data_IF_590799396865
#
_entry.id   IF_590799396865
#
_cell.length_a   1.000
_cell.length_b   1.000
_cell.length_c   1.000
_cell.angle_alpha   90.00
_cell.angle_beta   90.00
_cell.angle_gamma   90.00
#
_symmetry.space_group_name_H-M   'P 1'
#
loop_
_entity.id
_entity.type
_entity.pdbx_description
1 polymer ?
#
# COMPACT_ATOMS: atom_id res chain seq x y z
N UNK A 1 -2.76 1.33 -28.57
CA UNK A 1 -1.15 1.84 -28.15
C UNK A 1 -2.15 3.15 -27.57
N UNK A 2 -2.75 3.73 -28.19
CA UNK A 2 -3.45 5.07 -27.79
C UNK A 2 -4.18 5.41 -26.24
N UNK A 3 -4.42 4.45 -25.69
CA UNK A 3 -4.67 4.87 -24.29
C UNK A 3 -3.94 5.22 -23.18
N UNK A 4 -2.72 5.23 -23.02
CA UNK A 4 -1.89 5.94 -21.89
C UNK A 4 -1.21 7.13 -22.32
N UNK A 5 -2.15 8.12 -22.99
CA UNK A 5 -1.44 9.50 -23.27
C UNK A 5 -2.36 10.87 -22.67
N UNK A 6 -3.28 9.95 -22.31
CA UNK A 6 -4.60 10.92 -21.50
C UNK A 6 -4.32 10.47 -20.07
N UNK A 7 -3.77 9.68 -19.61
CA UNK A 7 -3.75 9.23 -17.74
C UNK A 7 -2.32 10.03 -16.97
N UNK A 8 -1.41 9.86 -17.56
CA UNK A 8 -0.43 10.53 -17.12
C UNK A 8 0.05 12.13 -16.85
N UNK A 9 -1.04 12.59 -17.68
CA UNK A 9 -1.60 13.96 -16.95
C UNK A 9 -2.44 13.98 -16.21
N UNK A 10 -3.25 13.84 -15.61
CA UNK A 10 -4.24 13.20 -14.93
C UNK A 10 -3.66 12.53 -13.29
N UNK A 11 -2.85 11.96 -13.03
CA UNK A 11 -2.68 10.72 -12.24
C UNK A 11 -1.02 11.28 -11.22
N UNK A 12 -0.82 12.30 -11.76
CA UNK A 12 0.80 12.91 -10.79
C UNK A 12 2.28 12.11 -10.94
N UNK A 13 2.95 12.95 -11.34
CA UNK A 13 4.48 12.50 -11.59
C UNK A 13 5.24 11.99 -10.47
N UNK A 14 5.29 10.21 -10.76
CA UNK A 14 6.11 9.66 -9.84
C UNK A 14 7.77 9.30 -10.71
N UNK A 15 8.58 8.92 -9.74
CA UNK A 15 9.94 8.99 -10.14
C UNK A 15 10.15 7.70 -11.22
N UNK A 16 9.21 7.07 -11.56
CA UNK A 16 8.91 5.94 -12.36
C UNK A 16 8.80 6.73 -13.83
N UNK A 17 8.60 7.84 -13.78
CA UNK A 17 8.18 8.88 -14.88
C UNK A 17 9.32 9.98 -15.37
N UNK A 18 10.47 9.47 -14.60
CA UNK A 18 11.48 10.44 -14.92
C UNK A 18 12.13 9.55 -16.04
N UNK A 19 12.04 7.85 -15.35
CA UNK A 19 12.60 7.45 -16.57
C UNK A 19 11.86 6.61 -18.00
N UNK A 20 10.39 6.68 -17.60
CA UNK A 20 9.33 6.73 -18.73
C UNK A 20 9.14 7.92 -19.78
N UNK A 21 9.40 8.73 -19.38
CA UNK A 21 9.75 9.98 -20.21
C UNK A 21 11.13 10.24 -21.20
N UNK A 22 12.18 9.64 -21.02
CA UNK A 22 13.17 9.51 -21.41
C UNK A 22 13.32 7.88 -23.00
N UNK A 23 12.10 7.20 -22.02
CA UNK A 23 12.05 5.85 -23.14
C UNK A 23 10.61 6.42 -24.23
N UNK A 24 9.51 7.81 -23.37
CA UNK A 24 8.58 7.52 -23.77
C UNK A 24 9.13 9.05 -25.33
N UNK A 25 10.21 9.86 -24.73
CA UNK A 25 10.34 10.68 -25.59
C UNK A 25 10.94 9.81 -26.97
N UNK A 26 11.84 8.81 -26.42
CA UNK A 26 12.61 7.89 -27.31
C UNK A 26 11.49 7.23 -28.28
N UNK A 27 10.36 6.63 -28.00
CA UNK A 27 9.11 6.36 -28.55
C UNK A 27 8.30 7.06 -29.37
N UNK A 28 8.75 8.39 -29.42
CA UNK A 28 7.84 9.28 -30.06
C UNK A 28 8.56 10.10 -30.93
N UNK A 29 10.42 9.43 -30.52
CA UNK A 29 10.86 10.05 -31.57
C UNK A 29 10.72 8.78 -32.32
N UNK A 30 10.85 7.69 -32.22
CA UNK A 30 10.95 6.36 -32.98
C UNK A 30 9.41 6.24 -33.80
N UNK A 31 8.26 6.79 -33.17
CA UNK A 31 7.22 7.12 -34.04
C UNK A 31 6.58 7.60 -34.70
N UNK A 32 7.23 8.87 -34.36
CA UNK A 32 7.29 10.15 -35.65
C UNK A 32 8.56 9.93 -36.94
N UNK A 33 9.73 9.31 -36.61
CA UNK A 33 10.37 8.52 -37.66
C UNK A 33 9.67 7.65 -38.44
N UNK A 34 8.71 6.65 -37.75
CA UNK A 34 8.02 5.49 -38.24
C UNK A 34 6.89 5.94 -39.55
N UNK A 35 5.94 6.80 -38.77
CA UNK A 35 5.00 7.53 -39.50
C UNK A 35 5.32 8.35 -40.62
N UNK A 36 6.40 8.95 -40.60
CA UNK A 36 7.37 9.78 -41.50
C UNK A 36 7.59 9.03 -42.80
N UNK A 37 8.39 7.25 -42.08
CA UNK A 37 8.91 6.88 -43.21
C UNK A 37 7.37 6.18 -43.89
N UNK A 38 5.97 5.59 -43.29
CA UNK A 38 5.08 5.01 -43.58
C UNK A 38 4.20 6.03 -45.01
N UNK A 39 4.71 7.40 -44.35
CA UNK A 39 3.91 8.71 -45.43
C UNK A 39 4.76 8.58 -46.60
N UNK A 40 5.98 8.06 -46.69
CA UNK A 40 6.89 8.24 -48.17
C UNK A 40 6.77 7.12 -48.34
N UNK A 41 5.89 5.80 -48.47
CA UNK A 41 5.58 4.80 -49.33
C UNK A 41 5.92 4.96 -51.07
N UNK A 42 7.25 4.78 -51.60
CA UNK A 42 7.16 4.70 -52.73
C UNK A 42 6.05 4.07 -53.34
N UNK A 43 5.97 4.77 -54.62
CA UNK A 43 5.50 3.85 -55.70
C UNK A 43 5.97 2.82 -55.82
N UNK A 44 4.95 1.43 -55.83
CA UNK A 44 4.93 -0.06 -55.92
C UNK A 44 5.95 -0.53 -57.51
N UNK A 45 6.32 0.66 -57.91
CA UNK A 45 6.61 0.22 -59.80
C UNK A 45 7.90 0.69 -59.53
N UNK A 46 8.62 0.84 -58.80
CA UNK A 46 10.08 1.03 -58.93
C UNK A 46 11.18 0.39 -57.58
N UNK A 47 11.20 -0.70 -58.10
CA UNK A 47 12.03 -1.95 -57.66
C UNK A 47 13.99 -1.81 -56.89
N UNK A 48 13.59 -0.24 -56.57
CA UNK A 48 15.61 0.50 -56.34
C UNK A 48 15.16 1.21 -55.54
N UNK A 49 15.46 0.63 -53.69
CA UNK A 49 15.75 1.87 -53.05
C UNK A 49 16.84 2.63 -52.45
N UNK A 50 16.19 3.88 -52.99
CA UNK A 50 16.89 5.00 -53.35
C UNK A 50 17.66 6.22 -51.84
N UNK A 51 18.91 5.33 -51.58
CA UNK A 51 19.19 6.72 -49.92
C UNK A 51 18.55 7.79 -49.88
N UNK A 52 18.33 8.73 -51.53
CA UNK A 52 18.19 10.02 -51.58
C UNK A 52 16.56 10.07 -51.06
N UNK A 53 15.82 9.01 -51.10
CA UNK A 53 14.31 9.45 -50.53
C UNK A 53 14.20 9.31 -49.40
N UNK A 54 15.22 8.41 -48.47
CA UNK A 54 15.21 8.83 -46.81
C UNK A 54 16.02 9.85 -46.03
N UNK A 55 17.06 10.73 -47.01
CA UNK A 55 17.10 11.63 -47.01
C UNK A 55 16.78 12.87 -47.52
N UNK A 56 14.95 12.67 -47.69
CA UNK A 56 14.46 14.04 -48.28
C UNK A 56 14.38 14.92 -47.20
N UNK A 57 14.31 16.36 -47.72
CA UNK A 57 14.47 17.57 -46.67
C UNK A 57 13.65 17.73 -45.42
N UNK A 58 12.44 16.89 -45.57
CA UNK A 58 11.36 16.63 -44.81
C UNK A 58 11.34 15.93 -43.35
N UNK A 59 12.21 15.15 -44.27
CA UNK A 59 13.05 13.81 -42.59
C UNK A 59 14.18 14.77 -42.01
N UNK A 60 14.75 15.22 -42.75
CA UNK A 60 16.25 15.99 -42.22
C UNK A 60 15.62 17.13 -41.62
N UNK A 61 14.17 17.73 -41.59
CA UNK A 61 13.89 19.06 -41.24
C UNK A 61 13.64 18.33 -40.18
N UNK A 62 13.07 17.52 -39.84
CA UNK A 62 11.75 16.76 -38.50
C UNK A 62 13.28 16.44 -37.49
N UNK A 63 14.30 15.51 -38.22
CA UNK A 63 14.96 15.54 -36.86
C UNK A 63 15.89 16.26 -36.72
N UNK A 64 16.35 17.39 -37.43
CA UNK A 64 16.81 18.17 -36.71
C UNK A 64 16.11 19.24 -35.46
N UNK A 65 14.33 19.00 -35.83
CA UNK A 65 13.55 20.21 -34.61
C UNK A 65 13.72 18.84 -33.46
N UNK A 66 13.77 17.73 -33.63
CA UNK A 66 13.81 16.52 -32.74
C UNK A 66 15.32 16.67 -32.24
N UNK A 67 16.04 16.95 -32.65
CA UNK A 67 17.43 16.96 -32.24
C UNK A 67 17.65 18.33 -31.42
N UNK A 68 17.29 19.26 -32.04
CA UNK A 68 16.97 20.85 -31.29
C UNK A 68 15.94 20.81 -29.94
N UNK A 69 15.09 20.22 -29.99
CA UNK A 69 14.26 19.93 -28.81
C UNK A 69 14.79 19.62 -27.72
N UNK A 70 15.31 18.12 -27.88
CA UNK A 70 16.38 17.31 -27.30
C UNK A 70 17.67 18.23 -26.29
N UNK A 71 18.43 18.51 -27.79
CA UNK A 71 19.22 19.78 -27.07
C UNK A 71 18.96 20.88 -26.20
N UNK A 72 17.61 21.55 -26.59
CA UNK A 72 16.59 22.31 -26.12
C UNK A 72 16.69 22.04 -24.25
N UNK A 73 16.05 20.53 -24.04
CA UNK A 73 15.62 19.97 -22.78
C UNK A 73 16.96 19.80 -22.47
N UNK A 74 17.95 19.42 -22.50
CA UNK A 74 19.21 18.82 -22.03
C UNK A 74 19.93 20.20 -21.56
N UNK A 75 19.81 21.48 -21.99
CA UNK A 75 20.56 22.83 -22.00
C UNK A 75 19.91 23.41 -21.15
N UNK A 76 18.36 23.49 -21.05
CA UNK A 76 17.78 24.27 -19.98
C UNK A 76 17.11 23.09 -19.10
N UNK A 77 17.82 21.90 -18.88
CA UNK A 77 17.03 21.16 -18.05
C UNK A 77 16.84 22.01 -16.66
N UNK A 78 18.20 22.68 -16.06
CA UNK A 78 17.73 23.43 -14.65
C UNK A 78 16.34 24.63 -14.48
N UNK A 79 16.21 25.61 -15.94
CA UNK A 79 15.38 26.34 -15.84
C UNK A 79 13.74 25.84 -15.86
N UNK A 80 13.81 24.52 -16.61
CA UNK A 80 12.80 23.56 -16.92
C UNK A 80 11.81 23.07 -15.19
N UNK A 81 13.38 22.11 -14.81
CA UNK A 81 13.85 21.87 -13.78
C UNK A 81 12.79 22.99 -12.27
N UNK A 82 13.60 23.96 -12.45
CA UNK A 82 12.72 25.81 -11.41
C UNK A 82 11.79 25.56 -11.60
N UNK A 83 11.07 25.70 -13.30
CA UNK A 83 9.72 26.00 -13.65
C UNK A 83 8.56 25.05 -13.48
N UNK A 84 9.14 23.91 -12.78
CA UNK A 84 8.23 22.46 -12.36
C UNK A 84 8.05 22.54 -11.04
N UNK A 85 8.64 22.88 -10.32
CA UNK A 85 9.24 23.04 -8.35
C UNK A 85 7.69 23.36 -8.21
N UNK A 86 7.29 24.78 -8.39
CA UNK A 86 6.19 25.08 -7.62
C UNK A 86 5.10 24.69 -8.23
N UNK A 87 4.43 23.92 -9.31
CA UNK A 87 3.46 23.33 -9.73
C UNK A 87 3.52 22.24 -9.13
N UNK A 88 4.39 21.34 -9.17
CA UNK A 88 4.57 19.68 -8.61
C UNK A 88 4.15 20.06 -7.01
N UNK A 89 5.06 20.95 -6.45
CA UNK A 89 5.01 21.23 -4.89
C UNK A 89 3.59 21.86 -4.31
N UNK A 90 2.97 22.51 -5.28
CA UNK A 90 1.55 22.90 -4.92
C UNK A 90 0.71 21.54 -5.29
N UNK A 91 0.84 20.98 -6.11
CA UNK A 91 0.33 19.44 -6.38
C UNK A 91 0.00 18.57 -5.11
N UNK A 92 1.57 18.13 -4.95
CA UNK A 92 1.45 17.66 -3.68
C UNK A 92 1.06 18.19 -2.41
N UNK A 93 1.60 19.33 -1.98
CA UNK A 93 0.84 19.66 -0.62
C UNK A 93 -0.39 20.48 -0.73
N UNK A 94 -1.25 20.55 -1.50
CA UNK A 94 -2.60 20.83 -1.44
C UNK A 94 -3.44 19.51 -1.39
N UNK A 95 -2.42 18.24 -1.83
CA UNK A 95 -3.39 16.90 -1.77
C UNK A 95 -4.31 16.96 -0.39
N UNK A 96 -5.56 16.89 -0.57
CA UNK A 96 -6.52 16.19 0.52
C UNK A 96 -7.15 15.09 0.69
N UNK A 97 -6.30 13.99 0.59
CA UNK A 97 -7.33 12.93 0.06
C UNK A 97 -8.90 12.48 1.34
N UNK A 98 -8.51 12.70 2.40
CA UNK A 98 -9.41 12.30 3.02
C UNK A 98 -10.72 13.67 2.93
N UNK A 99 -10.20 14.71 2.83
CA UNK A 99 -11.64 15.53 2.48
C UNK A 99 -12.00 15.64 0.87
N UNK A 100 -11.73 14.82 0.30
CA UNK A 100 -12.68 14.47 -0.80
C UNK A 100 -12.96 13.17 -1.28
N UNK A 101 -13.26 12.20 0.36
CA UNK A 101 -13.84 11.46 0.26
C UNK A 101 -15.24 11.56 0.90
N UNK A 102 -16.34 11.18 0.35
CA UNK A 102 -17.66 10.90 0.62
C UNK A 102 -17.67 10.30 2.58
N UNK A 103 -18.51 11.11 3.76
CA UNK A 103 -18.30 10.71 4.60
C UNK A 103 -19.04 9.00 4.04
N UNK A 104 -18.28 8.08 5.45
CA UNK A 104 -18.36 6.74 5.34
C UNK A 104 -16.74 5.78 6.21
N UNK A 105 -16.99 4.50 5.37
CA UNK A 105 -15.84 4.21 5.78
C UNK A 105 -14.67 3.70 4.77
N UNK A 106 -13.80 4.02 4.82
CA UNK A 106 -12.77 3.97 3.79
C UNK A 106 -11.33 3.17 4.21
N UNK A 107 -10.84 1.85 3.43
CA UNK A 107 -9.49 1.18 3.49
C UNK A 107 -8.89 1.70 2.39
N UNK A 108 -7.30 2.40 2.77
CA UNK A 108 -6.39 2.62 1.85
C UNK A 108 -5.22 1.16 2.31
N UNK A 109 -4.78 0.56 1.29
CA UNK A 109 -3.55 -0.54 1.49
C UNK A 109 -2.25 0.13 1.69
N UNK A 110 -1.64 0.25 2.45
CA UNK A 110 -0.57 1.03 2.72
C UNK A 110 0.69 0.15 2.58
N UNK A 111 0.49 -1.03 3.12
CA UNK A 111 1.63 -2.36 2.16
C UNK A 111 0.90 -3.78 2.31
N UNK A 112 1.14 -4.40 1.68
CA UNK A 112 0.24 -5.59 1.33
C UNK A 112 1.36 -6.71 1.38
N UNK A 113 2.43 -6.64 1.78
CA UNK A 113 3.54 -7.51 1.60
C UNK A 113 4.02 -8.39 3.34
N UNK A 114 4.19 -9.83 2.87
CA UNK A 114 5.01 -10.55 4.48
C UNK A 114 6.52 -9.92 4.37
N UNK A 115 7.12 -10.68 5.53
CA UNK A 115 8.36 -10.33 5.34
C UNK A 115 9.45 -10.48 4.41
N UNK A 116 9.14 -11.69 3.65
CA UNK A 116 9.70 -12.02 2.56
C UNK A 116 9.29 -10.63 0.88
N UNK A 117 10.92 -9.97 0.63
CA UNK A 117 11.17 -9.21 0.47
C UNK A 117 10.19 -9.05 -1.38
N UNK A 118 9.62 -8.46 -1.57
CA UNK A 118 8.64 -7.92 -2.71
C UNK A 118 9.13 -6.41 -3.29
N UNK A 119 9.38 -6.50 -4.40
CA UNK A 119 9.79 -5.53 -5.26
C UNK A 119 8.36 -4.14 -4.98
N UNK A 120 7.37 -4.63 -5.33
CA UNK A 120 6.17 -4.11 -5.83
C UNK A 120 5.34 -3.79 -4.29
N UNK A 121 5.52 -4.60 -3.00
CA UNK A 121 4.91 -4.49 -2.15
C UNK A 121 5.67 -3.70 -0.32
N UNK A 122 5.34 -3.04 -0.14
CA UNK A 122 5.83 -2.65 1.53
C UNK A 122 5.10 -3.75 2.67
N UNK A 123 5.68 -3.79 3.51
CA UNK A 123 5.38 -5.05 4.50
C UNK A 123 4.01 -4.45 4.85
N UNK A 124 2.88 -4.99 5.64
CA UNK A 124 1.72 -4.83 6.15
C UNK A 124 1.02 -3.62 6.70
N UNK A 125 0.26 -3.21 6.10
CA UNK A 125 -0.11 -1.95 6.79
C UNK A 125 -1.10 -1.16 6.23
N UNK A 126 -2.19 -1.22 7.30
CA UNK A 126 -4.07 -0.69 6.33
C UNK A 126 -4.23 0.59 6.99
N UNK A 127 -4.54 1.66 6.64
CA UNK A 127 -5.36 3.02 6.65
C UNK A 127 -6.54 2.89 6.52
N UNK A 128 -7.04 3.06 8.20
CA UNK A 128 -8.71 3.20 7.79
C UNK A 128 -9.22 4.59 8.21
N UNK A 129 -10.31 5.04 6.96
CA UNK A 129 -10.69 6.40 7.60
C UNK A 129 -11.84 5.87 7.52
N UNK A 130 -12.41 6.88 8.93
CA UNK A 130 -14.12 6.96 9.49
C UNK A 130 -14.32 8.27 9.34
N UNK A 131 -15.39 8.70 8.29
CA UNK A 131 -15.58 10.18 8.17
C UNK A 131 -14.42 10.87 8.26
N UNK A 132 -13.35 11.45 8.56
CA UNK A 132 -12.56 12.13 8.59
C UNK A 132 -10.90 11.74 9.31
N UNK A 133 -11.41 10.54 10.45
CA UNK A 133 -10.41 10.07 11.01
C UNK A 133 -9.53 9.03 10.53
N UNK A 134 -8.23 9.32 10.22
CA UNK A 134 -7.22 7.83 9.73
C UNK A 134 -6.70 7.34 11.21
N UNK A 135 -6.92 6.00 10.56
CA UNK A 135 -6.44 4.92 11.71
C UNK A 135 -5.54 4.11 11.08
N UNK A 136 -4.34 3.97 11.28
CA UNK A 136 -3.16 3.00 10.65
C UNK A 136 -3.18 2.24 11.43
N UNK A 137 -3.72 0.81 11.07
CA UNK A 137 -3.35 -0.76 11.25
C UNK A 137 -2.38 -1.22 10.89
N UNK A 138 -1.47 -1.37 12.10
CA UNK A 138 0.10 -2.14 11.49
C UNK A 138 1.20 -1.13 10.57
N UNK A 139 2.21 -0.84 11.07
CA UNK A 139 3.34 -0.29 10.56
C UNK A 139 4.46 -0.92 10.26
N UNK A 140 3.61 -1.94 8.79
CA UNK A 140 5.04 -2.84 8.19
C UNK A 140 6.13 -1.95 7.62
N UNK A 141 8.03 -2.32 7.76
CA UNK A 141 8.47 -1.24 6.57
C UNK A 141 7.95 -1.22 5.01
N UNK A 142 7.98 0.34 5.08
CA UNK A 142 8.07 1.30 3.81
C UNK A 142 6.38 1.46 3.70
N UNK A 143 5.61 0.90 4.93
CA UNK A 143 4.30 1.42 4.66
C UNK A 143 4.28 3.10 4.74
N UNK A 144 4.90 3.49 5.43
CA UNK A 144 5.13 5.00 6.33
C UNK A 144 5.05 5.70 4.44
N UNK A 145 5.88 5.37 3.79
CA UNK A 145 6.52 5.86 2.47
C UNK A 145 5.38 5.60 1.61
N UNK A 146 4.41 4.75 1.55
CA UNK A 146 3.47 4.44 0.61
C UNK A 146 1.84 5.39 0.96
N UNK A 147 2.06 5.51 2.53
CA UNK A 147 0.82 6.68 3.05
C UNK A 147 1.38 7.85 2.38
N UNK A 148 3.07 8.18 2.44
CA UNK A 148 3.33 9.90 1.87
C UNK A 148 2.66 9.58 0.58
N UNK A 149 3.26 8.66 -0.15
CA UNK A 149 2.96 8.70 -2.03
C UNK A 149 1.72 8.73 -2.14
N UNK A 150 0.47 8.46 -1.37
CA UNK A 150 -0.47 8.39 -1.50
C UNK A 150 -1.33 9.43 -0.98
N UNK A 151 -0.25 10.72 -0.99
CA UNK A 151 -0.76 11.66 -0.58
C UNK A 151 -1.40 11.95 0.86
N UNK A 152 -1.50 10.90 1.63
CA UNK A 152 -2.05 10.94 3.10
C UNK A 152 -1.21 11.86 3.87
N UNK A 153 -2.41 13.10 4.70
CA UNK A 153 -1.53 13.71 5.39
C UNK A 153 -1.62 13.19 7.05
N UNK A 154 0.19 12.80 7.31
CA UNK A 154 0.80 12.38 8.78
C UNK A 154 -0.02 12.42 10.05
N UNK A 155 -0.68 14.24 9.79
CA UNK A 155 -1.57 14.79 10.77
C UNK A 155 -3.25 14.83 11.38
N UNK A 156 -3.49 13.55 9.80
CA UNK A 156 -4.57 13.06 9.94
C UNK A 156 -4.90 12.06 10.78
N UNK A 157 -3.56 11.62 10.92
CA UNK A 157 -3.75 10.04 12.12
C UNK A 157 -4.14 10.41 13.21
N UNK A 158 -5.32 9.29 13.57
CA UNK A 158 -5.58 9.41 15.36
C UNK A 158 -5.25 8.51 16.25
N UNK A 159 -4.89 7.37 15.43
CA UNK A 159 -4.18 6.27 16.25
C UNK A 159 -3.76 5.25 15.38
N UNK A 160 -2.76 4.91 15.76
CA UNK A 160 -2.47 3.19 15.34
C UNK A 160 -2.78 1.96 15.90
N UNK A 161 -3.23 0.90 15.41
CA UNK A 161 -3.35 -0.33 15.83
C UNK A 161 -2.49 -1.50 15.59
N UNK A 162 -1.92 -2.16 16.49
CA UNK A 162 -1.09 -3.07 16.06
C UNK A 162 -1.54 -4.89 16.43
N UNK A 163 -1.44 -5.33 15.65
CA UNK A 163 -2.53 -6.63 15.82
C UNK A 163 -1.46 -7.55 16.07
N UNK A 164 -0.31 -7.32 16.06
CA UNK A 164 0.72 -8.12 17.12
C UNK A 164 2.36 -7.60 16.84
N UNK A 165 3.30 -8.63 16.91
CA UNK A 165 4.70 -7.64 17.24
C UNK A 165 5.94 -8.28 16.55
N UNK A 166 5.40 -8.83 14.98
CA UNK A 166 6.61 -9.16 14.10
C UNK A 166 6.92 -8.11 13.21
N UNK A 167 8.20 -8.08 13.03
CA UNK A 167 8.91 -6.82 12.47
C UNK A 167 8.15 -6.18 11.16
N UNK A 168 7.66 -7.05 10.23
CA UNK A 168 6.92 -6.78 9.41
C UNK A 168 5.44 -5.91 9.68
N UNK A 169 5.22 -5.87 10.52
CA UNK A 169 4.21 -5.38 11.20
C UNK A 169 4.17 -4.08 12.07
N UNK A 170 5.52 -4.15 12.59
CA UNK A 170 5.67 -2.84 13.69
C UNK A 170 6.91 -2.13 13.06
N UNK A 171 7.95 -2.20 11.90
CA UNK A 171 9.32 -1.90 11.95
C UNK A 171 9.04 -0.58 11.35
N UNK A 172 7.82 0.25 10.69
CA UNK A 172 8.23 2.07 10.28
C UNK A 172 7.38 2.36 11.37
N UNK A 173 6.81 2.31 12.74
CA UNK A 173 6.57 2.60 14.00
C UNK A 173 7.21 3.71 14.41
N UNK A 174 8.42 3.99 14.15
CA UNK A 174 9.38 4.73 14.94
C UNK A 174 8.95 6.22 13.79
N UNK A 175 9.17 6.10 12.36
CA UNK A 175 8.65 6.84 11.55
C UNK A 175 7.43 7.20 11.37
N UNK A 176 5.91 6.33 11.74
CA UNK A 176 4.65 7.00 11.70
C UNK A 176 4.43 8.04 12.78
N UNK A 177 5.16 7.67 13.71
CA UNK A 177 4.95 8.68 15.19
C UNK A 177 6.05 9.87 14.76
N UNK A 178 7.12 9.78 14.13
CA UNK A 178 8.22 10.80 13.50
C UNK A 178 7.36 11.69 12.54
N UNK A 179 6.91 11.11 11.77
CA UNK A 179 6.27 11.93 10.31
C UNK A 179 4.68 12.61 11.11
N UNK A 180 4.22 11.77 12.13
CA UNK A 180 2.76 12.30 12.38
C UNK A 180 3.37 13.88 13.57
N UNK A 181 4.27 13.45 13.98
CA UNK A 181 4.69 14.65 15.23
C UNK A 181 5.27 15.59 14.56
N UNK A 182 6.62 15.59 13.67
CA UNK A 182 7.57 16.35 13.38
C UNK A 182 6.91 17.15 11.84
N UNK A 183 6.37 16.20 11.21
CA UNK A 183 5.41 16.45 9.36
C UNK A 183 4.16 17.07 9.98
N UNK A 184 3.44 16.91 10.79
CA UNK A 184 2.10 17.13 11.09
C UNK A 184 2.10 18.20 12.19
N UNK A 185 3.31 18.98 12.97
CA UNK A 185 3.16 19.79 14.23
C UNK A 185 2.16 19.33 15.10
N UNK A 186 2.21 17.77 14.98
CA UNK A 186 1.03 17.56 16.25
C UNK A 186 1.84 17.81 17.98
N UNK A 187 0.60 18.12 18.61
CA UNK A 187 0.99 18.50 20.02
C UNK A 187 0.82 17.39 21.05
N UNK A 188 0.29 16.24 20.62
CA UNK A 188 0.07 15.18 21.68
C UNK A 188 0.51 13.94 20.66
N UNK A 189 1.39 13.09 21.55
CA UNK A 189 2.02 11.57 21.41
C UNK A 189 1.31 10.91 20.18
N UNK A 190 1.58 10.01 19.43
CA UNK A 190 0.46 9.16 18.77
C UNK A 190 0.00 8.17 19.59
N UNK A 191 -1.60 8.21 19.73
CA UNK A 191 -2.07 6.87 20.55
C UNK A 191 -1.94 5.31 19.78
N UNK A 192 -1.27 4.37 20.92
CA UNK A 192 -1.16 3.50 19.75
C UNK A 192 -1.40 1.77 20.77
N UNK A 193 -2.72 1.94 20.28
CA UNK A 193 -3.95 0.46 20.50
C UNK A 193 -2.47 -0.62 20.00
N UNK A 194 -2.42 -1.83 21.09
CA UNK A 194 -2.28 -3.27 20.58
C UNK A 194 -2.18 -4.42 22.16
N UNK A 195 -2.51 -5.51 21.78
CA UNK A 195 -2.11 -6.20 22.97
C UNK A 195 -1.76 -6.37 23.99
N UNK A 196 -1.75 -7.32 25.12
CA UNK A 196 -0.43 -6.93 26.09
C UNK A 196 1.07 -7.16 25.64
N UNK A 197 1.76 -6.30 26.02
CA UNK A 197 3.28 -6.01 25.33
C UNK A 197 3.53 -4.85 24.61
N UNK A 198 2.57 -3.95 24.28
CA UNK A 198 2.28 -2.88 23.37
C UNK A 198 3.58 -2.12 23.61
N UNK A 199 3.91 -1.48 25.52
CA UNK A 199 3.80 -0.63 26.23
C UNK A 199 5.34 -0.97 26.45
N UNK A 200 6.29 -2.45 25.93
CA UNK A 200 7.15 -2.17 25.53
C UNK A 200 8.00 -1.88 24.23
N UNK A 201 6.85 -2.50 23.18
CA UNK A 201 7.30 -1.92 21.75
C UNK A 201 7.14 -0.64 21.73
N UNK A 202 6.02 0.14 22.15
CA UNK A 202 6.11 1.63 22.22
C UNK A 202 7.29 2.46 22.50
N UNK A 203 7.65 1.95 24.07
CA UNK A 203 8.94 2.10 24.49
C UNK A 203 9.91 2.14 24.01
N UNK A 204 10.49 0.91 23.46
CA UNK A 204 11.33 0.53 22.67
C UNK A 204 11.84 1.91 21.32
N UNK A 205 10.53 1.75 20.42
CA UNK A 205 10.72 3.03 19.50
C UNK A 205 10.87 4.57 19.97
N UNK A 206 10.19 5.11 21.20
CA UNK A 206 10.67 5.93 21.91
C UNK A 206 11.79 6.58 21.83
N UNK A 207 12.71 5.35 22.48
CA UNK A 207 14.43 5.34 23.08
C UNK A 207 14.66 5.82 21.90
N UNK A 208 14.74 4.52 20.88
CA UNK A 208 15.16 4.21 19.17
C UNK A 208 15.57 5.98 18.77
N UNK A 209 14.33 6.55 18.57
CA UNK A 209 14.33 7.89 17.86
C UNK A 209 14.54 9.26 19.03
N UNK A 210 14.95 8.59 20.10
CA UNK A 210 15.53 9.82 21.41
C UNK A 210 15.90 11.24 20.76
N UNK A 211 17.25 10.67 20.05
CA UNK A 211 18.30 11.39 19.81
C UNK A 211 17.61 12.25 18.67
N UNK A 212 16.64 11.43 17.69
CA UNK A 212 16.22 12.49 16.54
C UNK A 212 15.40 13.52 17.20
N UNK A 213 14.49 13.03 18.30
CA UNK A 213 13.34 13.90 18.82
C UNK A 213 14.24 15.46 19.08
N UNK A 214 15.03 14.96 19.79
CA UNK A 214 15.95 16.17 20.75
C UNK A 214 17.03 17.11 19.56
N UNK A 215 17.32 16.58 18.33
CA UNK A 215 17.81 16.80 17.74
C UNK A 215 17.02 17.87 16.94
N UNK A 216 15.83 17.62 16.78
CA UNK A 216 14.65 18.59 15.59
C UNK A 216 13.96 19.56 16.60
N UNK A 217 13.62 19.65 18.09
CA UNK A 217 13.63 20.17 18.83
C UNK A 217 14.32 21.79 18.50
N UNK A 218 15.59 21.30 18.87
CA UNK A 218 16.87 21.97 19.03
C UNK A 218 16.62 22.88 18.11
N UNK A 219 16.87 22.02 16.68
CA UNK A 219 17.13 22.61 15.14
C UNK A 219 15.69 23.89 15.18
N UNK A 220 14.54 23.16 15.40
CA UNK A 220 13.53 23.62 14.32
C UNK A 220 12.69 24.51 15.85
N UNK A 221 13.17 24.94 16.91
CA UNK A 221 12.70 24.88 17.67
C UNK A 221 11.15 24.44 18.04
N UNK A 222 10.03 24.65 19.48
CA UNK A 222 9.34 23.69 19.62
C UNK A 222 7.68 24.38 19.44
N UNK A 223 7.60 25.70 18.51
CA UNK A 223 6.39 25.89 17.65
C UNK A 223 5.90 25.09 16.43
N UNK A 224 7.12 24.84 16.03
CA UNK A 224 7.65 23.69 14.63
C UNK A 224 7.48 22.28 14.97
N UNK A 225 7.97 21.91 15.97
CA UNK A 225 8.15 20.63 16.39
C UNK A 225 7.84 20.81 17.64
N UNK A 226 6.54 20.91 18.15
CA UNK A 226 6.43 20.78 19.75
C UNK A 226 6.45 19.31 20.26
N UNK A 227 7.45 20.02 21.34
CA UNK A 227 7.96 18.48 22.38
C UNK A 227 6.74 17.46 22.86
N UNK A 228 6.00 17.96 23.42
CA UNK A 228 4.35 17.19 23.77
C UNK A 228 4.07 15.96 22.70
N UNK A 229 4.33 16.45 21.72
CA UNK A 229 3.68 15.48 20.36
C UNK A 229 4.59 14.03 20.12
N UNK A 230 6.22 14.24 20.75
CA UNK A 230 7.35 13.51 20.27
C UNK A 230 6.59 11.85 20.52
N UNK A 231 6.74 11.07 19.82
CA UNK A 231 6.76 9.74 19.80
C UNK A 231 5.44 9.17 20.01
N UNK A 232 4.96 7.86 20.81
CA UNK A 232 3.93 7.44 21.16
C UNK A 232 3.67 7.19 22.29
N UNK A 233 1.97 7.06 22.49
CA UNK A 233 1.68 6.76 23.97
C UNK A 233 1.14 5.10 24.03
N UNK A 234 1.20 4.10 24.47
CA UNK A 234 0.60 2.75 24.38
C UNK A 234 -0.55 3.12 25.18
N UNK A 235 -1.74 2.04 24.15
CA UNK A 235 -2.51 1.97 24.69
C UNK A 235 -2.98 0.44 24.89
N UNK A 236 -2.58 -0.32 26.07
CA UNK A 236 -2.86 -1.77 25.78
C UNK A 236 -4.03 -2.16 26.41
N UNK A 237 -4.71 -3.47 25.81
CA UNK A 237 -5.44 -3.96 26.35
C UNK A 237 -5.49 -5.62 26.45
N UNK A 238 -5.96 -6.36 27.18
CA UNK A 238 -6.12 -6.98 27.13
C UNK A 238 -7.99 -8.10 27.27
N UNK A 239 -7.96 -9.35 26.47
CA UNK A 239 -9.06 -9.65 26.57
C UNK A 239 -9.58 -10.53 28.41
N UNK A 240 -10.95 -10.28 28.46
CA UNK A 240 -11.32 -10.58 29.60
C UNK A 240 -11.66 -12.02 29.53
N UNK A 241 -11.29 -12.82 30.74
CA UNK A 241 -11.18 -14.48 30.77
C UNK A 241 -13.13 -14.78 29.87
N UNK A 242 -12.74 -15.43 29.75
CA UNK A 242 -14.03 -15.93 28.24
C UNK A 242 -14.20 -15.35 27.10
N UNK A 243 -13.70 -13.90 27.17
CA UNK A 243 -14.01 -13.37 26.45
C UNK A 243 -13.50 -13.72 24.55
N UNK A 244 -14.07 -13.12 23.74
CA UNK A 244 -12.72 -13.41 22.44
C UNK A 244 -12.90 -12.04 21.82
N UNK A 245 -13.61 -11.10 21.97
CA UNK A 245 -13.34 -10.15 21.91
C UNK A 245 -13.75 -8.29 23.11
N UNK A 246 -13.19 -7.36 22.28
CA UNK A 246 -13.36 -6.31 23.11
C UNK A 246 -13.61 -5.07 22.49
N UNK A 247 -14.39 -4.02 22.23
CA UNK A 247 -14.03 -2.74 22.02
C UNK A 247 -13.24 -1.98 22.61
N UNK A 248 -12.10 -1.05 21.92
CA UNK A 248 -11.08 -0.04 21.77
C UNK A 248 -11.19 1.04 22.21
N UNK A 249 -12.37 1.63 21.60
CA UNK A 249 -12.64 3.06 20.46
C UNK A 249 -14.04 2.55 20.41
N UNK A 250 -14.97 3.88 20.90
CA UNK A 250 -16.12 4.04 20.40
C UNK A 250 -16.45 5.50 20.97
N UNK A 251 -16.42 6.37 19.61
CA UNK A 251 -16.19 7.29 19.81
C UNK A 251 -16.95 7.69 18.35
N UNK A 252 -17.73 9.07 18.16
CA UNK A 252 -17.90 10.12 16.83
C UNK A 252 -18.53 8.67 16.26
N UNK A 253 -19.68 7.83 16.39
CA UNK A 253 -19.82 6.85 15.76
C UNK A 253 -19.37 5.72 14.82
N UNK A 254 -17.88 5.67 15.35
CA UNK A 254 -16.65 4.34 15.04
C UNK A 254 -16.89 3.65 16.20
N UNK A 255 -17.01 2.43 16.15
CA UNK A 255 -16.70 1.60 16.88
C UNK A 255 -15.44 0.48 16.54
N UNK A 256 -14.42 0.44 16.85
CA UNK A 256 -13.85 -0.48 16.70
C UNK A 256 -13.35 -1.26 17.80
N UNK A 257 -13.65 -2.85 17.16
CA UNK A 257 -13.57 -4.06 18.62
C UNK A 257 -12.11 -4.90 17.78
N UNK A 258 -11.31 -5.66 18.93
CA UNK A 258 -10.08 -5.90 19.11
C UNK A 258 -10.58 -7.58 19.22
N UNK A 259 -10.04 -8.31 18.49
CA UNK A 259 -10.61 -9.73 18.85
C UNK A 259 -9.24 -10.91 18.49
N UNK A 260 -9.12 -11.53 19.07
CA UNK A 260 -8.41 -12.76 19.79
C UNK A 260 -8.14 -13.70 18.05
N UNK A 261 -7.27 -14.03 17.57
CA UNK A 261 -6.60 -14.78 16.37
C UNK A 261 -5.67 -15.81 17.06
N UNK A 262 -5.87 -16.69 16.06
CA UNK A 262 -4.54 -17.74 15.87
C UNK A 262 -3.35 -17.66 15.63
N UNK A 263 -2.30 -16.89 15.68
CA UNK A 263 -1.18 -17.05 15.06
C UNK A 263 0.28 -17.50 15.90
N UNK A 264 -0.47 -18.76 16.37
CA UNK A 264 0.80 -19.25 17.42
C UNK A 264 1.96 -19.93 16.61
N UNK A 265 3.35 -19.97 17.33
CA UNK A 265 3.46 -19.50 18.39
C UNK A 265 3.33 -17.97 18.80
N UNK A 266 2.77 -17.44 17.93
CA UNK A 266 3.25 -15.52 18.36
C UNK A 266 2.01 -15.24 19.26
N UNK A 267 1.83 -14.83 21.18
CA UNK A 267 1.26 -14.30 21.61
C UNK A 267 1.37 -13.20 22.21
N UNK A 268 0.48 -12.11 22.81
CA UNK A 268 -1.08 -12.26 21.74
C UNK A 268 -0.87 -12.08 20.59
N UNK A 269 -1.86 -12.28 19.68
CA UNK A 269 -2.29 -11.55 18.00
C UNK A 269 -3.48 -11.65 18.17
N UNK A 270 -4.12 -10.05 17.36
CA UNK A 270 -5.64 -9.86 17.09
C UNK A 270 -5.94 -9.59 16.07
N UNK A 271 -6.85 -9.86 15.72
CA UNK A 271 -7.71 -8.80 14.29
C UNK A 271 -8.51 -7.49 15.09
N UNK A 272 -8.64 -7.21 13.64
CA UNK A 272 -9.69 -5.91 14.37
C UNK A 272 -10.64 -5.13 13.51
N UNK A 273 -12.31 -5.41 13.98
CA UNK A 273 -13.20 -4.91 12.93
C UNK A 273 -13.52 -3.44 13.57
N UNK A 274 -14.30 -2.49 12.57
CA UNK A 274 -14.25 -1.13 12.45
C UNK A 274 -15.51 -1.17 12.42
N UNK A 275 -16.62 -0.50 12.62
CA UNK A 275 -18.00 -0.46 12.42
C UNK A 275 -18.32 1.32 12.60
N UNK A 276 -18.90 1.84 11.01
CA UNK A 276 -18.82 3.19 11.37
C UNK A 276 -20.12 3.46 10.24
N UNK A 277 -21.32 3.76 10.96
CA UNK A 277 -22.41 4.44 10.30
C UNK A 277 -23.30 3.25 9.13
N UNK A 278 -23.03 1.97 9.71
CA UNK A 278 -24.11 1.07 9.21
C UNK A 278 -23.10 0.44 7.76
N UNK A 279 -21.81 0.54 7.79
CA UNK A 279 -20.56 0.21 6.81
C UNK A 279 -19.32 -0.52 8.21
N UNK A 280 -19.34 -1.64 7.39
CA UNK A 280 -18.20 -2.38 8.70
C UNK A 280 -16.85 -3.20 7.75
N UNK A 281 -15.45 -2.71 8.18
CA UNK A 281 -14.48 -3.46 7.71
C UNK A 281 -13.84 -4.64 9.16
N UNK A 282 -13.74 -5.93 8.03
CA UNK A 282 -12.57 -6.58 9.35
C UNK A 282 -11.33 -6.62 8.81
N UNK A 283 -10.33 -6.69 9.56
CA UNK A 283 -9.25 -6.92 8.98
C UNK A 283 -8.38 -8.19 10.20
N UNK A 284 -7.83 -9.41 9.78
CA UNK A 284 -7.66 -10.51 10.51
C UNK A 284 -5.96 -10.38 11.64
N UNK A 285 -4.98 -9.21 10.87
CA UNK A 285 -3.56 -9.66 11.20
C UNK A 285 -2.93 -11.12 10.88
N UNK A 286 -2.29 -11.29 11.00
CA UNK A 286 -1.36 -12.81 10.39
C UNK A 286 -2.50 -13.91 11.86
N UNK A 287 -2.86 -14.87 10.64
CA UNK A 287 -3.86 -15.91 11.57
C UNK A 287 -3.86 -16.97 11.22
N UNK A 288 -4.22 -18.26 11.32
CA UNK A 288 -5.05 -19.25 11.00
C UNK A 288 -6.41 -19.21 11.04
N UNK A 289 -7.41 -19.87 10.53
CA UNK A 289 -8.51 -19.96 10.67
C UNK A 289 -9.56 -19.77 11.89
N UNK A 290 -10.26 -18.95 12.44
CA UNK A 290 -10.70 -19.01 13.98
C UNK A 290 -11.86 -19.02 13.89
N UNK A 291 -13.15 -19.23 14.93
CA UNK A 291 -14.05 -19.08 15.44
C UNK A 291 -14.27 -17.38 15.56
N UNK A 292 -13.53 -16.87 16.29
CA UNK A 292 -14.00 -15.59 16.60
C UNK A 292 -13.76 -14.57 15.37
N UNK A 293 -13.13 -15.20 14.47
CA UNK A 293 -13.03 -13.85 12.63
C UNK A 293 -13.90 -14.36 12.03
N UNK A 294 -15.11 -15.77 12.30
CA UNK A 294 -15.72 -15.82 11.60
C UNK A 294 -16.94 -15.37 12.09
N UNK A 295 -17.07 -14.96 13.60
CA UNK A 295 -18.25 -14.14 14.51
C UNK A 295 -17.95 -12.52 13.78
N UNK A 296 -17.07 -12.04 13.83
CA UNK A 296 -16.67 -11.00 13.76
C UNK A 296 -16.56 -10.05 12.08
N UNK A 297 -16.29 -11.02 11.29
CA UNK A 297 -16.76 -11.10 9.61
C UNK A 297 -18.05 -11.34 9.04
N UNK A 298 -19.19 -11.18 10.02
CA UNK A 298 -20.46 -11.30 9.46
C UNK A 298 -21.27 -10.24 9.36
N UNK A 299 -21.53 -10.44 8.09
CA UNK A 299 -21.53 -9.39 7.40
C UNK A 299 -20.73 -7.99 7.15
N UNK A 300 -19.76 -8.33 7.32
CA UNK A 300 -18.78 -7.11 6.66
C UNK A 300 -18.70 -6.87 5.47
N UNK A 301 -18.66 -5.67 5.13
CA UNK A 301 -18.40 -5.31 3.56
C UNK A 301 -17.24 -5.64 3.15
N UNK A 302 -16.17 -5.33 3.91
CA UNK A 302 -14.78 -5.70 3.42
C UNK A 302 -13.97 -6.83 4.61
N UNK A 303 -13.51 -8.23 4.24
CA UNK A 303 -12.81 -8.61 4.99
C UNK A 303 -11.30 -8.64 4.51
N UNK A 304 -10.26 -8.15 4.82
CA UNK A 304 -9.39 -8.32 4.84
C UNK A 304 -8.40 -8.95 5.14
N UNK A 305 -7.85 -10.48 4.59
CA UNK A 305 -7.45 -11.62 4.85
C UNK A 305 -5.65 -11.94 4.45
N UNK A 306 -5.19 -12.46 5.52
CA UNK A 306 -3.57 -13.11 5.45
C UNK A 306 -4.07 -14.23 4.49
N UNK A 307 -2.98 -13.97 3.80
CA UNK A 307 -3.19 -15.19 2.65
C UNK A 307 -1.48 -15.65 2.15
N UNK A 308 -1.47 -17.02 2.73
CA UNK A 308 -0.79 -17.90 2.41
C UNK A 308 -0.65 -18.92 1.25
N UNK A 309 -0.01 -18.63 0.30
CA UNK A 309 -0.76 -20.11 -0.61
C UNK A 309 0.30 -20.88 -0.33
N UNK A 310 -0.11 -21.83 0.22
CA UNK A 310 0.25 -23.44 0.16
C UNK A 310 1.59 -24.08 -0.80
N UNK A 311 0.80 -24.18 -1.49
CA UNK A 311 1.75 -24.83 -3.11
C UNK A 311 2.88 -24.26 -3.28
N UNK A 312 2.39 -23.07 -3.24
CA UNK A 312 3.70 -21.83 -3.91
C UNK A 312 5.12 -21.72 -2.51
N UNK A 313 4.78 -21.83 -1.41
CA UNK A 313 5.98 -21.91 -0.35
C UNK A 313 6.07 -23.57 -0.35
N UNK A 314 5.61 -24.50 -0.63
CA UNK A 314 5.74 -25.52 -0.61
C UNK A 314 6.97 -25.83 -2.03
N UNK A 315 6.65 -25.24 -2.76
CA UNK A 315 7.85 -24.97 -3.86
C UNK A 315 8.95 -24.38 -4.05
N UNK A 316 8.90 -23.11 -3.22
CA UNK A 316 9.90 -22.41 -2.49
C UNK A 316 10.61 -23.12 -2.07
N UNK A 317 10.41 -23.99 -0.91
CA UNK A 317 10.73 -24.73 0.36
C UNK A 317 12.03 -25.71 -0.34
N UNK A 318 11.28 -26.05 -1.41
CA UNK A 318 12.02 -27.31 -2.22
C UNK A 318 13.05 -27.06 -3.02
N UNK A 319 12.79 -25.76 -3.76
CA UNK A 319 14.21 -25.05 -3.92
C UNK A 319 14.92 -24.62 -3.14
N UNK A 320 14.72 -23.96 -1.91
CA UNK A 320 15.50 -23.81 -0.84
C UNK A 320 16.31 -24.95 -0.81
N UNK A 321 15.98 -26.20 -0.29
CA UNK A 321 16.73 -27.43 -0.18
C UNK A 321 17.65 -27.87 -1.30
N UNK A 322 17.35 -27.99 -2.24
CA UNK A 322 18.34 -28.10 -3.78
C UNK A 322 18.99 -27.02 -3.51
N UNK A 323 19.00 -25.97 -3.23
CA UNK A 323 19.89 -24.63 -3.52
C UNK A 323 20.85 -24.57 -2.16
N UNK A 324 20.75 -25.69 -1.38
CA UNK A 324 21.52 -25.63 0.43
C UNK A 324 21.43 -24.49 1.42
N UNK A 325 19.63 -24.35 0.93
CA UNK A 325 19.30 -22.93 2.19
C UNK A 325 18.14 -23.62 3.58
N UNK A 326 19.18 -24.70 4.50
CA UNK A 326 18.12 -25.57 4.77
C UNK A 326 17.20 -24.56 5.61
N UNK A 327 18.44 -23.51 6.70
CA UNK A 327 17.67 -22.92 7.53
C UNK A 327 15.72 -21.73 6.72
N UNK A 328 16.13 -21.61 5.70
CA UNK A 328 15.12 -21.17 4.65
C UNK A 328 13.93 -22.02 4.61
N UNK A 329 14.14 -23.32 4.00
CA UNK A 329 13.81 -24.78 3.70
C UNK A 329 12.73 -24.69 5.31
N UNK A 330 13.84 -24.67 6.70
CA UNK A 330 13.22 -24.71 7.92
C UNK A 330 11.84 -23.63 8.06
N UNK A 331 12.60 -22.48 7.65
CA UNK A 331 11.30 -21.18 7.82
C UNK A 331 10.29 -21.49 7.13
N UNK A 332 10.24 -21.82 5.81
CA UNK A 332 9.21 -22.03 4.97
C UNK A 332 8.08 -23.15 5.33
N UNK A 333 8.97 -24.40 5.86
CA UNK A 333 8.07 -25.14 6.11
C UNK A 333 7.23 -25.08 7.60
N UNK A 334 7.83 -23.80 8.53
CA UNK A 334 7.00 -23.90 9.86
C UNK A 334 5.46 -22.72 9.68
N UNK A 335 5.88 -21.99 8.52
CA UNK A 335 4.99 -20.75 8.73
C UNK A 335 3.53 -21.31 7.70
N UNK A 336 3.50 -22.70 7.39
CA UNK A 336 2.47 -22.93 6.65
C UNK A 336 1.39 -22.81 7.66
N UNK A 337 1.65 -23.10 9.37
CA UNK A 337 0.94 -24.21 10.23
C UNK A 337 0.14 -22.89 10.90
N UNK A 338 0.55 -21.54 10.37
CA UNK A 338 -0.02 -20.78 11.57
C UNK A 338 -0.40 -19.67 10.62
N UNK A 339 -0.60 -19.51 9.05
CA UNK A 339 -1.20 -18.47 8.25
C UNK A 339 -2.36 -18.77 7.89
N UNK A 340 -4.15 -18.28 7.12
CA UNK A 340 -4.33 -18.54 6.33
C UNK A 340 -4.16 -18.64 5.19
N UNK A 341 -4.75 -19.48 4.27
CA UNK A 341 -4.70 -19.86 2.24
C UNK A 341 -5.62 -18.87 2.61
N UNK A 342 -5.55 -18.44 0.73
CA UNK A 342 -7.10 -17.86 -0.26
C UNK A 342 -8.19 -18.39 -0.29
N UNK A 343 -8.22 -19.59 0.06
CA UNK A 343 -9.28 -20.78 0.20
C UNK A 343 -9.86 -20.97 1.74
N UNK A 344 -8.84 -20.85 2.35
CA UNK A 344 -9.83 -20.42 4.67
C UNK A 344 -10.48 -18.82 4.43
N UNK A 345 -9.71 -18.05 4.07
CA UNK A 345 -10.35 -16.81 3.44
C UNK A 345 -11.17 -16.50 2.64
N UNK A 346 -12.01 -17.66 1.73
CA UNK A 346 -13.08 -17.57 0.89
C UNK A 346 -14.28 -18.21 1.60
N UNK A 347 -13.90 -19.41 2.06
CA UNK A 347 -15.08 -20.21 3.39
C UNK A 347 -15.49 -19.19 4.39
N UNK A 348 -14.24 -18.35 4.95
CA UNK A 348 -14.64 -17.69 6.51
C UNK A 348 -16.12 -16.37 5.15
N UNK A 349 -15.01 -16.00 4.06
CA UNK A 349 -16.37 -14.45 3.60
C UNK A 349 -17.14 -15.38 3.10
N UNK A 350 -17.77 -16.38 2.62
CA UNK A 350 -18.86 -16.75 2.06
C UNK A 350 -19.15 -17.59 3.46
N UNK A 351 -19.06 -18.12 4.64
CA UNK A 351 -19.66 -18.10 5.42
C UNK A 351 -20.49 -17.42 6.48
N UNK A 352 -19.37 -16.08 6.58
CA UNK A 352 -19.98 -14.87 7.14
C UNK A 352 -20.65 -13.46 6.66
N UNK A 353 -21.06 -14.10 5.04
CA UNK A 353 -21.96 -13.24 4.56
C UNK A 353 -21.03 -11.74 3.62
N UNK A 354 -20.05 -11.96 3.80
CA UNK A 354 -18.87 -10.68 3.57
C UNK A 354 -19.15 -10.20 1.94
N UNK A 355 -19.50 -9.13 1.89
CA UNK A 355 -19.28 -8.43 0.39
C UNK A 355 -18.51 -8.48 -0.84
N UNK A 356 -17.04 -8.60 -0.02
CA UNK A 356 -15.84 -8.28 -0.81
C UNK A 356 -14.92 -9.05 -0.13
N UNK A 357 -14.41 -9.73 -0.03
CA UNK A 357 -12.75 -10.26 -0.13
C UNK A 357 -11.78 -9.68 -0.15
N UNK A 358 -10.94 -9.36 0.52
CA UNK A 358 -9.26 -8.91 0.13
C UNK A 358 -7.90 -9.63 0.73
N UNK A 359 -7.73 -10.27 0.02
CA UNK A 359 -6.17 -11.01 0.46
C UNK A 359 -5.16 -9.77 0.62
N UNK A 360 -4.39 -9.49 1.83
CA UNK A 360 -3.26 -8.94 2.00
C UNK A 360 -2.26 -10.28 2.30
N UNK A 361 -1.44 -9.26 3.33
CA UNK A 361 0.17 -10.25 3.61
C UNK A 361 0.70 -11.26 2.73
N UNK A 362 0.78 -10.48 1.24
CA UNK A 362 1.07 -11.96 0.26
C UNK A 362 1.97 -12.71 0.26
N UNK A 363 1.77 -13.84 0.66
CA UNK A 363 2.93 -15.10 0.92
C UNK A 363 2.74 -16.47 -0.21
N UNK A 364 3.16 -16.11 -1.01
CA UNK A 364 5.02 -15.52 -1.30
C UNK A 364 4.86 -14.50 -1.65
N UNK A 365 5.90 -13.91 -2.07
CA UNK A 365 5.82 -12.86 -3.14
C UNK A 365 5.83 -13.00 -4.07
N UNK A 366 5.06 -11.69 -5.01
CA UNK A 366 4.30 -11.82 -6.39
C UNK A 366 5.10 -11.30 -7.56
N UNK A 367 5.77 -11.39 -8.00
CA UNK A 367 7.02 -10.82 -9.06
C UNK A 367 6.68 -10.41 -10.34
N UNK A 368 5.60 -11.49 -10.62
CA UNK A 368 5.06 -11.88 -11.48
C UNK A 368 3.55 -11.93 -11.82
N UNK A 369 2.76 -10.89 -12.66
CA UNK A 369 1.13 -11.09 -12.59
C UNK A 369 0.53 -12.34 -12.83
N UNK A 370 1.34 -12.97 -13.54
CA UNK A 370 0.92 -14.55 -13.71
C UNK A 370 1.15 -15.36 -12.77
N UNK A 371 0.88 -15.42 -11.56
CA UNK A 371 2.03 -16.05 -10.30
C UNK A 371 0.04 -15.69 -9.39
N UNK A 372 -0.68 -14.78 -9.78
CA UNK A 372 -1.91 -14.07 -9.71
C UNK A 372 -3.01 -15.49 -9.38
N UNK A 373 -3.22 -16.54 -10.28
CA UNK A 373 -3.83 -16.87 -10.25
C UNK A 373 -3.90 -18.23 -9.72
N UNK A 374 -2.19 -18.86 -9.75
CA UNK A 374 -1.85 -19.72 -8.79
C UNK A 374 -1.89 -19.06 -7.35
N UNK A 375 -1.57 -18.15 -6.99
CA UNK A 375 -1.57 -17.55 -5.68
C UNK A 375 -3.56 -17.67 -5.24
N UNK A 376 -3.99 -17.81 -5.68
CA UNK A 376 -5.50 -17.70 -5.77
C UNK A 376 -5.94 -19.54 -5.46
N UNK A 377 -5.78 -19.75 -5.82
CA UNK A 377 -5.81 -21.35 -6.14
C UNK A 377 -7.43 -21.56 -6.68
N UNK A 378 -7.52 -22.50 -5.25
CA UNK A 378 -9.34 -22.75 -5.57
C UNK A 378 -10.36 -21.86 -4.70
N UNK A 379 -10.05 -20.88 -4.17
CA UNK A 379 -10.29 -19.70 -4.02
C UNK A 379 -12.24 -18.83 -3.78
N UNK A 380 -12.04 -19.21 -5.53
CA UNK A 380 -13.13 -18.68 -6.30
C UNK A 380 -14.02 -19.58 -5.98
N UNK A 381 -14.28 -21.46 -5.82
CA UNK A 381 -14.86 -22.36 -5.47
C UNK A 381 -15.30 -22.30 -3.91
N UNK A 382 -14.95 -21.34 -3.41
CA UNK A 382 -15.77 -21.54 -1.91
C UNK A 382 -16.56 -19.87 -1.91
N UNK A 383 -15.98 -18.82 -2.49
CA UNK A 383 -16.95 -17.70 -2.51
C UNK A 383 -17.19 -16.98 -4.05
N UNK A 384 -18.17 -16.83 -4.07
CA UNK A 384 -19.01 -16.35 -5.31
C UNK A 384 -18.81 -14.71 -5.57
N UNK A 385 -18.55 -14.15 -4.52
CA UNK A 385 -18.35 -12.88 -4.45
C UNK A 385 -17.23 -11.97 -4.95
N UNK A 386 -16.46 -10.94 -5.17
CA UNK A 386 -15.64 -10.10 -5.30
C UNK A 386 -14.20 -10.01 -4.48
N UNK A 387 -13.07 -11.43 -5.24
CA UNK A 387 -12.08 -11.42 -4.14
C UNK A 387 -10.87 -10.43 -5.10
N UNK A 388 -10.24 -10.00 -4.45
CA UNK A 388 -9.37 -8.71 -4.62
C UNK A 388 -8.09 -9.32 -4.18
N UNK A 389 -6.88 -9.34 -5.08
CA UNK A 389 -5.13 -9.57 -4.46
C UNK A 389 -4.90 -8.50 -3.94
N UNK A 390 -5.20 -7.58 -3.03
CA UNK A 390 -4.65 -6.26 -2.61
C UNK A 390 -3.42 -6.12 -3.44
N UNK A 391 -2.88 -4.68 -3.90
CA UNK A 391 -1.70 -3.96 -4.00
C UNK A 391 -1.78 -2.79 -3.03
N UNK A 392 -0.44 -2.59 -2.92
CA UNK A 392 0.25 -1.11 -1.98
C UNK A 392 -0.87 -0.01 -3.10
N UNK A 393 -1.33 0.81 -2.67
CA UNK A 393 -1.74 1.89 -3.62
C UNK A 393 -3.37 2.12 -3.32
N UNK A 394 -4.24 0.78 -3.62
CA UNK A 394 -5.65 0.75 -3.54
C UNK A 394 -6.34 1.17 -2.51
N UNK A 395 -7.24 2.06 -2.44
CA UNK A 395 -8.39 2.39 -1.80
C UNK A 395 -9.77 2.09 -2.06
N UNK A 396 -10.57 1.41 -1.19
CA UNK A 396 -11.81 1.08 -1.37
C UNK A 396 -12.54 2.24 -0.36
N UNK A 397 -13.82 2.72 -0.94
CA UNK A 397 -14.31 3.27 -0.18
C UNK A 397 -16.01 3.57 0.19
N UNK A 398 -16.59 2.87 1.06
CA UNK A 398 -17.91 2.58 1.83
C UNK A 398 -18.30 3.31 2.47
N UNK A 399 -19.30 4.81 1.41
CA UNK A 399 -19.97 5.70 1.38
C UNK A 399 -21.18 5.62 2.62
N UNK A 400 -21.24 5.71 3.66
CA UNK A 400 -22.41 6.29 4.75
C UNK A 400 -24.16 6.14 3.76
N UNK A 401 -24.66 5.29 4.05
CA UNK A 401 -26.35 5.40 3.73
C UNK A 401 -26.26 4.64 2.05
N UNK A 402 -25.22 4.19 1.72
CA UNK A 402 -24.99 3.14 0.39
C UNK A 402 -24.37 1.96 1.08
N UNK A 403 -24.78 0.93 -0.29
CA UNK A 403 -24.09 -0.62 -0.32
C UNK A 403 -22.91 -0.72 -1.30
N UNK A 404 -22.89 0.44 -1.96
CA UNK A 404 -21.58 0.63 -2.65
C UNK A 404 -20.54 0.40 -2.30
N UNK A 405 -19.24 -0.05 -2.82
CA UNK A 405 -18.02 -0.33 -2.84
C UNK A 405 -17.25 0.01 -3.84
N UNK A 406 -16.63 1.33 -3.83
CA UNK A 406 -15.98 1.94 -4.80
C UNK A 406 -14.37 1.71 -4.89
N UNK A 407 -13.81 0.71 -5.92
CA UNK A 407 -12.22 0.66 -5.96
C UNK A 407 -11.43 2.10 -6.73
N UNK A 408 -10.72 2.56 -6.34
CA UNK A 408 -9.48 3.21 -6.68
C UNK A 408 -8.01 3.01 -6.54
N UNK A 409 -7.07 3.71 -7.20
CA UNK A 409 -5.93 3.30 -7.13
C UNK A 409 -4.88 4.18 -6.88
N UNK A 410 -4.04 4.74 -5.72
CA UNK A 410 -3.55 5.88 -5.89
C UNK A 410 -2.32 6.08 -5.91
N UNK A 411 -1.75 5.09 -6.78
CA UNK A 411 -0.44 5.02 -6.72
C UNK A 411 0.17 5.02 -8.24
#
# INVERSE_FOLDING_TARGET
MSGRLLSQTLDGFSAAGAQSLKIEALLLILLAAAILIQTLKPDSSKNRFRIKEILNFKVLTAAIIVAAIIAGLVLFQNKIGLLLVEPIGTEILSADVIGNLPDGLHVALLGTGAPLADGRRASCSVGVIAGKDLYVVDAGPGSVRKLELMKFRHAAIKAALLTHFHSDHIGDLGELMLKRWAGGSMNSPLDIFGPSGVEAVVAGFNQAYSLDFKSRILHHGPTVVPPSGAGGLARPFSFPAGAESLSIIDADGLRVTAFAVDHSPVKPAVGYRFDYKGRAVVISGDTASTPALYHQARGADLLLMDALQPVLISSLKNVSRKTGRENTAAILHDIMEYHASPEDGAIIANAAGVRHLILTHILPPLPAAELKPAFLGEARKFFSGPITIGEDGMIFSLPSGSKDILMKWLL
#
